data_IF_665852809332
#
_entry.id   IF_665852809332
#
_cell.length_a   1.000
_cell.length_b   1.000
_cell.length_c   1.000
_cell.angle_alpha   90.00
_cell.angle_beta   90.00
_cell.angle_gamma   90.00
#
_symmetry.space_group_name_H-M   'P 1'
#
loop_
_entity.id
_entity.type
_entity.pdbx_description
1 polymer ?
#
# COMPACT_ATOMS: atom_id res chain seq x y z
N UNK A 1 17.21 -9.93 13.29
CA UNK A 1 17.21 -10.54 11.90
C UNK A 1 17.98 -10.07 11.00
N UNK A 2 19.44 -10.59 10.26
CA UNK A 2 19.75 -9.87 9.59
C UNK A 2 18.61 -8.94 7.85
N UNK A 3 19.50 -7.68 8.01
CA UNK A 3 19.06 -7.33 7.26
C UNK A 3 18.43 -8.02 5.61
N UNK A 4 19.50 -8.65 5.18
CA UNK A 4 19.25 -9.32 3.92
C UNK A 4 18.57 -10.76 3.72
N UNK A 5 17.86 -10.98 5.50
CA UNK A 5 17.10 -12.12 5.65
C UNK A 5 15.70 -11.60 5.28
N UNK A 6 15.54 -10.41 6.34
CA UNK A 6 14.20 -10.02 6.08
C UNK A 6 13.70 -9.23 4.66
N UNK A 7 14.69 -8.43 3.76
CA UNK A 7 14.53 -8.80 2.58
C UNK A 7 14.17 -10.11 1.82
N UNK A 8 15.01 -10.88 1.84
CA UNK A 8 14.64 -11.97 1.51
C UNK A 8 13.18 -12.53 1.59
N UNK A 9 13.18 -12.81 2.84
CA UNK A 9 11.42 -13.33 3.40
C UNK A 9 10.57 -12.16 2.71
N UNK A 10 10.75 -10.97 2.69
CA UNK A 10 9.89 -9.78 1.93
C UNK A 10 9.75 -10.55 0.48
N UNK A 11 10.90 -10.50 -0.24
CA UNK A 11 10.85 -10.64 -2.25
C UNK A 11 9.91 -12.28 -1.83
N UNK A 12 10.24 -13.10 -1.41
CA UNK A 12 9.64 -14.55 -1.36
C UNK A 12 7.77 -14.51 -1.09
N UNK A 13 7.71 -13.43 -0.14
CA UNK A 13 6.24 -13.29 0.40
C UNK A 13 5.12 -12.41 -0.76
N UNK A 14 5.93 -11.44 -1.17
CA UNK A 14 5.60 -10.46 -2.25
C UNK A 14 5.55 -11.32 -3.43
N UNK A 15 6.37 -11.64 -3.61
CA UNK A 15 6.42 -12.13 -5.08
C UNK A 15 5.24 -13.52 -5.51
N UNK A 16 5.22 -14.11 -4.42
CA UNK A 16 4.06 -15.57 -3.95
C UNK A 16 2.87 -14.99 -4.44
N UNK A 17 2.41 -13.77 -3.87
CA UNK A 17 1.05 -12.84 -3.38
C UNK A 17 0.77 -12.45 -4.89
N UNK A 18 1.65 -11.77 -5.38
CA UNK A 18 2.03 -11.30 -6.83
C UNK A 18 1.07 -12.46 -7.78
N UNK A 19 1.94 -13.37 -8.15
CA UNK A 19 1.60 -14.55 -8.39
C UNK A 19 0.06 -15.21 -8.27
N UNK A 20 -0.06 -15.02 -7.43
CA UNK A 20 -1.37 -15.55 -6.97
C UNK A 20 -2.42 -14.49 -7.26
N UNK A 21 -2.07 -13.06 -7.30
CA UNK A 21 -2.82 -12.28 -7.52
C UNK A 21 -3.49 -12.33 -9.11
N UNK A 22 -2.19 -12.68 -10.25
CA UNK A 22 -2.25 -12.31 -11.53
C UNK A 22 -3.07 -13.38 -11.70
N UNK A 23 -2.97 -14.63 -11.28
CA UNK A 23 -3.74 -15.63 -11.53
C UNK A 23 -4.92 -15.67 -11.45
N UNK A 24 -5.17 -14.98 -9.83
CA UNK A 24 -6.82 -14.89 -9.95
C UNK A 24 -7.24 -14.00 -10.69
N UNK A 25 -6.68 -12.58 -11.41
CA UNK A 25 -6.81 -11.52 -11.75
C UNK A 25 -6.96 -12.43 -13.88
N UNK A 26 -6.60 -13.28 -14.04
CA UNK A 26 -6.65 -14.10 -15.31
C UNK A 26 -7.99 -14.75 -15.28
N UNK A 27 -8.22 -15.92 -14.54
CA UNK A 27 -9.06 -16.63 -14.05
C UNK A 27 -10.61 -15.40 -13.93
N UNK A 28 -10.49 -14.70 -13.43
CA UNK A 28 -11.90 -13.84 -13.32
C UNK A 28 -12.20 -12.78 -14.08
N UNK A 29 -11.08 -12.34 -14.97
CA UNK A 29 -11.25 -11.59 -16.20
C UNK A 29 -11.80 -12.70 -17.50
N UNK A 30 -11.57 -13.96 -17.18
CA UNK A 30 -12.12 -14.88 -18.40
C UNK A 30 -13.33 -15.36 -17.94
N UNK A 31 -13.53 -15.26 -16.87
CA UNK A 31 -15.47 -15.80 -16.24
C UNK A 31 -16.35 -14.86 -16.58
N UNK A 32 -15.53 -13.53 -16.13
CA UNK A 32 -16.67 -12.55 -16.12
C UNK A 32 -16.64 -11.19 -17.02
N UNK A 33 -15.51 -11.36 -18.43
CA UNK A 33 -15.28 -10.73 -18.87
C UNK A 33 -14.92 -9.09 -18.91
N UNK A 34 -14.26 -9.20 -17.60
CA UNK A 34 -13.91 -7.61 -16.76
C UNK A 34 -12.53 -7.42 -16.68
N UNK A 35 -12.12 -7.04 -17.93
CA UNK A 35 -10.68 -6.65 -18.10
C UNK A 35 -10.00 -5.63 -17.30
N UNK A 36 -11.14 -4.37 -17.60
CA UNK A 36 -11.07 -2.81 -17.34
C UNK A 36 -11.10 -2.63 -15.98
N UNK A 37 -11.86 -3.29 -15.30
CA UNK A 37 -12.12 -2.79 -13.69
C UNK A 37 -11.01 -3.72 -13.28
N UNK A 38 -10.94 -5.15 -12.98
CA UNK A 38 -10.35 -5.93 -12.47
C UNK A 38 -9.20 -5.79 -12.15
N UNK A 39 -8.16 -4.60 -12.86
CA UNK A 39 -7.04 -4.85 -12.73
C UNK A 39 -6.24 -4.01 -11.70
N UNK A 40 -7.64 -3.52 -10.87
CA UNK A 40 -7.60 -2.36 -9.84
C UNK A 40 -6.58 -3.47 -8.72
N UNK A 41 -7.11 -4.71 -9.09
CA UNK A 41 -6.48 -5.76 -7.83
C UNK A 41 -5.03 -6.02 -8.12
N UNK A 42 -4.20 -5.63 -8.65
CA UNK A 42 -2.90 -5.61 -8.70
C UNK A 42 -2.35 -4.33 -7.77
N UNK A 43 -3.30 -3.21 -7.79
CA UNK A 43 -3.11 -2.47 -6.69
C UNK A 43 -2.73 -2.87 -5.25
N UNK A 44 -3.38 -4.02 -5.03
CA UNK A 44 -2.88 -3.94 -3.90
C UNK A 44 -1.77 -5.53 -3.37
N UNK A 45 -1.11 -5.50 -4.34
CA UNK A 45 0.56 -5.84 -4.18
C UNK A 45 1.80 -4.66 -3.92
N UNK A 46 1.46 -3.65 -3.94
CA UNK A 46 2.20 -2.79 -2.99
C UNK A 46 1.81 -2.59 -1.72
N UNK A 47 0.13 -2.77 -1.84
CA UNK A 47 -0.22 -2.48 -0.06
C UNK A 47 0.48 -3.85 0.78
N UNK A 48 -0.13 -5.17 0.18
CA UNK A 48 0.57 -6.12 0.85
C UNK A 48 2.40 -6.04 1.24
N UNK A 49 2.68 -5.50 0.22
CA UNK A 49 4.24 -5.49 0.32
C UNK A 49 5.36 -4.63 1.22
N UNK A 50 4.03 -3.42 1.58
CA UNK A 50 4.40 -2.74 2.55
C UNK A 50 4.49 -3.07 3.58
N UNK A 51 3.10 -3.67 3.89
CA UNK A 51 2.75 -4.41 4.69
C UNK A 51 3.01 -5.72 5.93
N UNK A 52 4.06 -6.70 4.66
CA UNK A 52 4.66 -7.27 5.14
C UNK A 52 6.09 -6.62 5.83
N UNK A 53 6.72 -5.49 5.06
CA UNK A 53 7.85 -4.79 5.56
C UNK A 53 7.66 -3.60 6.71
N UNK A 54 6.61 -3.62 7.21
CA UNK A 54 5.88 -2.66 8.24
C UNK A 54 6.18 -4.19 9.61
N UNK A 55 5.48 -5.39 9.28
CA UNK A 55 5.52 -6.34 10.09
C UNK A 55 6.56 -6.99 10.63
N UNK A 56 7.46 -7.03 9.07
CA UNK A 56 9.11 -7.42 9.63
C UNK A 56 10.00 -6.88 10.44
N UNK A 57 9.95 -5.27 10.14
CA UNK A 57 10.69 -4.37 10.68
C UNK A 57 10.15 -4.38 11.73
N UNK A 58 8.89 -4.31 12.23
CA UNK A 58 8.54 -4.33 13.60
C UNK A 58 7.69 -2.40 13.87
N UNK A 59 7.61 -1.67 12.64
CA UNK A 59 7.73 -0.94 12.68
C UNK A 59 6.28 -0.24 11.38
N UNK A 60 5.03 0.42 12.48
CA UNK A 60 3.72 0.96 11.85
C UNK A 60 4.11 2.01 10.41
N UNK A 61 5.17 2.81 10.58
CA UNK A 61 5.43 4.20 10.30
C UNK A 61 6.38 3.73 9.00
N UNK A 62 6.12 2.43 8.21
CA UNK A 62 7.32 1.68 6.97
C UNK A 62 5.99 1.81 6.20
N UNK A 63 4.88 1.45 6.70
CA UNK A 63 3.65 1.29 6.06
C UNK A 63 3.24 2.23 4.86
N UNK A 64 2.97 2.15 3.84
CA UNK A 64 3.14 3.10 2.63
C UNK A 64 1.78 3.97 2.33
N UNK A 65 0.85 4.34 3.41
CA UNK A 65 -0.21 5.17 3.45
C UNK A 65 -0.36 5.78 1.97
N UNK A 66 0.19 6.11 1.47
CA UNK A 66 0.21 6.74 0.12
C UNK A 66 -0.32 5.42 -1.21
N UNK A 67 0.44 3.92 -1.29
CA UNK A 67 -0.22 3.68 -1.89
C UNK A 67 -1.79 2.73 -1.49
N UNK A 68 -1.89 3.26 -0.30
CA UNK A 68 -3.52 2.61 0.29
C UNK A 68 -4.51 3.87 -0.27
N UNK A 69 -4.23 5.49 -0.19
CA UNK A 69 -4.47 6.21 -0.64
C UNK A 69 -4.96 6.25 -2.35
N UNK A 70 -4.11 5.87 -3.03
CA UNK A 70 -3.84 6.04 -4.24
C UNK A 70 -5.29 5.30 -4.84
N UNK A 71 -4.94 3.76 -4.16
CA UNK A 71 -5.94 2.57 -4.23
C UNK A 71 -7.20 2.67 -4.57
N UNK A 72 -7.08 3.54 -2.65
CA UNK A 72 -8.90 4.04 -2.79
C UNK A 72 -9.52 4.87 -3.37
N UNK A 73 -8.62 5.89 -4.30
CA UNK A 73 -9.11 7.07 -5.30
C UNK A 73 -8.93 6.31 -6.28
N UNK A 74 -8.67 5.99 -6.70
CA UNK A 74 -8.27 5.06 -8.24
C UNK A 74 -9.84 3.69 -8.18
N UNK A 75 -9.92 3.17 -6.93
CA UNK A 75 -10.89 1.90 -6.45
C UNK A 75 -12.38 2.73 -7.05
N UNK A 76 -12.27 4.04 -6.28
CA UNK A 76 -13.70 5.05 -6.40
C UNK A 76 -14.06 5.48 -7.32
N UNK A 77 -12.84 6.27 -8.05
CA UNK A 77 -13.38 6.50 -9.45
C UNK A 77 -13.79 5.92 -10.98
N UNK A 78 -13.37 4.76 -10.30
CA UNK A 78 -13.44 3.22 -11.46
C UNK A 78 -14.65 2.85 -11.20
N UNK A 79 -15.29 2.61 -9.68
CA UNK A 79 -16.44 1.90 -9.46
C UNK A 79 -17.93 2.69 -9.44
N UNK A 80 -17.39 4.03 -9.15
CA UNK A 80 -18.46 4.83 -8.37
C UNK A 80 -18.35 6.00 -9.59
N UNK A 81 -17.45 5.76 -10.76
CA UNK A 81 -17.42 7.49 -11.43
C UNK A 81 -17.24 8.85 -11.22
N UNK A 82 -17.08 9.14 -9.33
CA UNK A 82 -16.80 10.14 -8.82
C UNK A 82 -15.14 10.24 -8.55
N UNK A 83 -14.98 11.30 -9.67
CA UNK A 83 -13.48 11.57 -9.57
C UNK A 83 -13.36 13.01 -8.79
N UNK A 84 -14.63 13.80 -8.83
CA UNK A 84 -14.44 14.61 -7.69
C UNK A 84 -15.60 14.80 -6.93
N UNK A 85 -15.58 14.94 -5.67
CA UNK A 85 -14.66 15.45 -4.90
C UNK A 85 -13.71 14.65 -4.08
N UNK A 86 -13.66 13.37 -4.68
CA UNK A 86 -12.86 12.28 -4.08
C UNK A 86 -11.34 12.32 -4.17
N UNK A 87 -11.13 13.37 -5.05
CA UNK A 87 -9.58 13.91 -5.13
C UNK A 87 -8.65 13.96 -3.83
N UNK A 88 -9.58 14.52 -2.73
CA UNK A 88 -9.42 15.11 -1.59
C UNK A 88 -8.92 13.80 -0.84
N UNK A 89 -8.96 12.45 -1.06
CA UNK A 89 -8.43 11.32 -0.06
C UNK A 89 -7.54 11.26 -0.32
N UNK A 90 -6.43 11.78 -1.21
CA UNK A 90 -5.47 12.02 -1.20
C UNK A 90 -4.85 13.46 -0.17
N UNK A 91 -5.01 14.00 0.37
CA UNK A 91 -4.85 15.16 0.89
C UNK A 91 -4.56 14.21 2.30
N UNK A 92 -4.46 13.08 2.48
CA UNK A 92 -3.99 11.79 3.64
C UNK A 92 -2.70 11.83 3.89
N UNK A 93 -1.73 11.53 2.49
CA UNK A 93 -0.81 12.05 2.38
C UNK A 93 0.08 12.66 2.73
N UNK A 94 0.18 14.32 2.46
CA UNK A 94 0.83 14.89 3.31
C UNK A 94 0.37 15.45 4.68
N UNK A 95 -0.60 15.16 5.11
CA UNK A 95 -1.16 15.29 6.66
C UNK A 95 -0.38 13.98 7.80
N UNK A 96 -0.42 12.59 7.21
CA UNK A 96 0.39 11.67 7.39
C UNK A 96 1.66 11.67 7.80
N UNK A 97 2.63 11.94 6.37
CA UNK A 97 3.92 12.40 6.44
C UNK A 97 4.43 13.84 7.25
N UNK A 98 3.49 15.01 7.70
CA UNK A 98 3.92 16.35 8.26
C UNK A 98 3.41 15.00 9.65
N UNK A 99 2.92 14.78 10.04
CA UNK A 99 2.74 13.68 11.53
C UNK A 99 3.61 13.22 11.84
N UNK A 100 4.16 12.58 10.89
CA UNK A 100 5.36 11.52 11.51
C UNK A 100 6.53 12.42 11.44
N UNK A 101 6.61 13.41 10.92
CA UNK A 101 7.77 14.56 10.79
C UNK A 101 7.54 14.93 12.06
N UNK A 102 6.73 15.16 12.56
CA UNK A 102 6.33 16.22 14.04
C UNK A 102 7.01 15.31 15.03
N UNK A 103 6.53 13.82 15.06
CA UNK A 103 6.46 13.01 16.06
C UNK A 103 7.97 12.41 16.54
N UNK A 104 8.30 12.85 14.94
CA UNK A 104 10.10 12.23 14.82
C UNK A 104 10.88 13.72 15.77
N UNK A 105 10.40 14.88 15.51
CA UNK A 105 11.10 16.13 16.23
C UNK A 105 10.91 16.34 17.61
N UNK A 106 9.78 15.68 17.71
CA UNK A 106 9.34 15.80 19.41
C UNK A 106 10.14 14.71 20.00
N UNK A 107 10.15 13.79 19.36
CA UNK A 107 11.22 12.83 19.99
C UNK A 107 12.63 12.42 19.84
N UNK A 108 13.17 13.35 19.29
CA UNK A 108 14.95 13.86 18.99
C UNK A 108 14.76 14.85 20.45
N UNK A 109 13.97 15.96 20.06
CA UNK A 109 14.19 17.04 21.31
C UNK A 109 14.12 16.03 22.28
N UNK A 110 13.25 15.42 23.03
CA UNK A 110 12.91 14.55 24.41
C UNK A 110 14.56 13.66 24.88
N UNK A 111 15.15 13.26 23.43
CA UNK A 111 16.25 12.56 23.65
C UNK A 111 17.48 13.36 23.75
N UNK A 112 17.49 14.77 23.83
CA UNK A 112 18.89 15.93 23.87
C UNK A 112 18.50 16.23 26.00
N UNK A 113 17.77 16.48 26.12
CA UNK A 113 16.86 16.53 27.53
C UNK A 113 17.77 15.50 28.13
#
# INVERSE_FOLDING_TARGET
MSYKKINAIKSLLVSTYATIIAVVYVVLSIFFDLWHPLWLIFLTIPIYGSLVEAILRKKAWIFSIEMVAISVYVTLGIILNIWHPTWAVLLIIPVYRSTEGAFRKIKYIREMD
#
